data_IF_358003665401
#
_entry.id   IF_358003665401
#
_cell.length_a   1.000
_cell.length_b   1.000
_cell.length_c   1.000
_cell.angle_alpha   90.00
_cell.angle_beta   90.00
_cell.angle_gamma   90.00
#
_symmetry.space_group_name_H-M   'P 1'
#
loop_
_entity.id
_entity.type
_entity.pdbx_description
1 polymer ?
#
# COMPACT_ATOMS: atom_id res chain seq x y z
N UNK A 1 10.31 46.92 42.40
CA UNK A 1 9.19 45.70 41.98
C UNK A 1 8.78 45.35 40.00
N UNK A 2 9.88 45.99 39.24
CA UNK A 2 9.70 45.54 37.90
C UNK A 2 10.81 43.89 37.89
N UNK A 3 11.85 44.01 38.90
CA UNK A 3 13.05 42.85 38.60
C UNK A 3 12.07 41.69 39.15
N UNK A 4 11.13 41.20 39.88
CA UNK A 4 10.31 40.53 40.51
C UNK A 4 9.66 39.81 39.82
N UNK A 5 8.52 40.36 38.74
CA UNK A 5 8.01 40.08 38.22
C UNK A 5 8.63 39.46 36.87
N UNK A 6 9.60 40.49 36.20
CA UNK A 6 10.43 39.50 35.38
C UNK A 6 11.04 38.09 35.65
N UNK A 7 11.36 37.95 36.41
CA UNK A 7 12.12 36.36 37.29
C UNK A 7 11.34 35.54 37.06
N UNK A 8 9.83 35.77 37.67
CA UNK A 8 8.95 35.05 37.64
C UNK A 8 8.10 34.18 36.66
N UNK A 9 8.19 35.43 35.76
CA UNK A 9 7.41 35.14 34.44
C UNK A 9 8.55 34.23 33.59
N UNK A 10 9.78 34.53 33.69
CA UNK A 10 10.87 33.60 33.09
C UNK A 10 10.97 32.14 33.62
N UNK A 11 10.53 31.73 34.97
CA UNK A 11 10.54 30.74 35.63
C UNK A 11 9.46 29.96 35.28
N UNK A 12 8.20 30.62 34.80
CA UNK A 12 6.59 30.11 34.61
C UNK A 12 6.98 29.85 32.87
N UNK A 13 7.49 30.44 32.21
CA UNK A 13 7.79 29.58 31.54
C UNK A 13 8.59 28.77 30.65
N UNK A 14 9.88 28.83 31.31
CA UNK A 14 11.40 27.52 31.43
C UNK A 14 9.79 26.62 31.75
N UNK A 15 8.78 26.33 33.18
CA UNK A 15 8.57 25.48 33.79
C UNK A 15 7.45 24.78 32.75
N UNK A 16 6.90 25.51 32.02
CA UNK A 16 5.92 25.04 31.29
C UNK A 16 6.15 24.48 30.21
N UNK A 17 7.60 24.98 29.26
CA UNK A 17 8.06 24.15 28.51
C UNK A 17 9.11 22.56 29.10
N UNK A 18 9.47 22.94 29.79
CA UNK A 18 9.66 21.99 30.93
C UNK A 18 8.34 20.31 31.04
N UNK A 19 7.70 21.02 31.75
CA UNK A 19 6.18 20.22 31.91
C UNK A 19 5.55 19.76 30.30
N UNK A 20 5.93 20.62 28.91
CA UNK A 20 5.69 19.86 27.89
C UNK A 20 6.52 18.97 27.12
N UNK A 21 7.87 18.85 27.57
CA UNK A 21 9.06 18.20 27.45
C UNK A 21 8.60 16.41 27.90
N UNK A 22 7.74 16.73 28.74
CA UNK A 22 8.12 15.16 29.05
C UNK A 22 6.59 14.14 29.17
N UNK A 23 5.78 14.67 28.38
CA UNK A 23 4.57 14.24 27.63
C UNK A 23 4.57 13.19 26.92
N UNK A 24 3.84 12.01 26.66
CA UNK A 24 4.09 10.81 26.05
C UNK A 24 3.58 11.48 25.01
N UNK A 25 3.89 10.72 23.61
CA UNK A 25 3.23 10.58 22.28
C UNK A 25 2.89 9.39 22.12
N UNK A 26 1.10 9.74 21.47
CA UNK A 26 0.57 8.87 20.75
C UNK A 26 0.69 8.94 19.21
N UNK A 27 0.78 8.03 18.72
CA UNK A 27 0.52 7.92 16.92
C UNK A 27 0.01 7.37 16.28
N UNK A 28 -0.53 7.43 15.23
CA UNK A 28 -1.42 6.47 14.44
C UNK A 28 -0.62 5.89 13.20
N UNK A 29 -0.35 4.95 13.00
CA UNK A 29 -0.15 4.13 12.12
C UNK A 29 -0.92 4.01 10.45
N UNK A 30 -1.35 4.29 9.90
CA UNK A 30 -2.24 4.09 9.12
C UNK A 30 -2.36 3.01 7.79
N UNK A 31 -2.23 1.80 7.67
CA UNK A 31 -1.96 1.67 6.19
C UNK A 31 -2.67 0.87 5.04
N UNK A 32 -3.27 1.16 3.99
CA UNK A 32 -3.84 0.55 3.05
C UNK A 32 -2.90 -0.15 2.20
N UNK A 33 -3.58 -1.55 1.42
CA UNK A 33 -2.96 -2.47 0.64
C UNK A 33 -4.09 -2.67 -0.14
N UNK A 34 -3.31 -3.58 -1.74
CA UNK A 34 -4.08 -4.02 -2.37
C UNK A 34 -5.69 -3.41 -3.32
N UNK A 35 -5.31 -1.36 -3.07
CA UNK A 35 -6.32 -0.96 -3.76
C UNK A 35 -7.11 -1.34 -4.63
N UNK A 36 -6.36 -2.15 -5.42
CA UNK A 36 -6.86 -2.22 -7.55
C UNK A 36 -7.88 -1.20 -7.88
N UNK A 37 -7.36 0.15 -7.68
CA UNK A 37 -8.33 1.40 -8.42
C UNK A 37 -9.38 1.68 -8.38
N UNK A 38 -9.68 1.00 -6.72
CA UNK A 38 -10.64 1.62 -5.53
C UNK A 38 -10.50 3.07 -5.06
N UNK A 39 -9.94 3.71 -5.95
CA UNK A 39 -10.09 5.07 -5.46
C UNK A 39 -11.66 6.04 -5.27
N UNK A 40 -12.58 5.27 -5.98
CA UNK A 40 -14.05 6.01 -5.73
C UNK A 40 -15.29 4.68 -5.43
N UNK A 41 -16.07 5.14 -4.40
CA UNK A 41 -17.55 3.99 -4.31
C UNK A 41 -18.52 3.64 -5.43
N UNK A 42 -17.42 3.78 -6.67
CA UNK A 42 -18.02 3.34 -7.93
C UNK A 42 -17.70 2.14 -8.22
N UNK A 43 -18.20 1.18 -8.64
CA UNK A 43 -17.40 0.28 -9.48
C UNK A 43 -17.51 0.57 -11.42
N UNK A 44 -16.84 0.66 -11.87
CA UNK A 44 -16.78 0.98 -13.06
C UNK A 44 -16.91 -0.43 -14.34
N UNK A 45 -16.97 -1.53 -13.63
CA UNK A 45 -17.04 -2.56 -14.32
C UNK A 45 -18.91 -3.23 -14.40
N UNK A 46 -18.93 -3.12 -13.13
CA UNK A 46 -20.60 -3.24 -13.07
C UNK A 46 -21.49 -1.88 -13.43
N UNK A 47 -21.10 -0.75 -13.09
CA UNK A 47 -21.41 0.49 -13.15
C UNK A 47 -22.60 0.77 -11.90
N UNK A 48 -22.21 0.08 -10.45
CA UNK A 48 -22.79 0.42 -9.55
C UNK A 48 -22.00 0.65 -8.51
N UNK A 49 -22.83 1.24 -7.08
CA UNK A 49 -21.91 1.70 -5.73
C UNK A 49 -21.11 0.45 -5.34
N UNK A 50 -20.00 0.99 -5.50
CA UNK A 50 -18.88 0.17 -4.14
C UNK A 50 -18.76 0.29 -2.79
N UNK A 51 -18.73 -0.69 -2.10
CA UNK A 51 -18.44 -0.22 -0.78
C UNK A 51 -17.04 -0.20 -0.38
N UNK A 52 -15.46 -0.57 -0.74
CA UNK A 52 -14.36 -0.36 -0.61
C UNK A 52 -14.16 1.06 -1.28
N UNK A 53 -13.75 2.03 -0.89
CA UNK A 53 -12.98 3.26 -1.81
C UNK A 53 -12.09 4.13 -0.64
N UNK A 54 -10.49 4.41 -1.74
CA UNK A 54 -10.28 5.72 -1.05
C UNK A 54 -10.91 7.13 -0.09
N UNK A 55 -11.54 7.06 -1.08
CA UNK A 55 -12.56 8.36 -0.89
C UNK A 55 -13.24 7.95 0.58
N UNK A 56 -13.42 7.01 1.06
CA UNK A 56 -13.89 6.54 2.58
C UNK A 56 -12.74 6.51 3.40
N UNK A 57 -12.00 6.14 2.84
CA UNK A 57 -10.56 6.26 4.16
C UNK A 57 -9.79 7.30 4.03
N UNK A 58 -10.32 8.19 3.01
CA UNK A 58 -9.95 10.07 3.28
C UNK A 58 -10.89 10.01 4.84
N UNK A 59 -12.13 9.93 4.55
CA UNK A 59 -13.02 10.60 5.50
C UNK A 59 -12.20 9.75 6.95
N UNK A 60 -12.18 8.47 7.16
CA UNK A 60 -11.37 8.20 7.84
C UNK A 60 -10.08 8.49 8.42
N UNK A 61 -8.95 8.87 7.82
CA UNK A 61 -7.82 9.53 7.91
C UNK A 61 -8.17 10.81 8.66
N UNK A 62 -9.51 11.44 8.01
CA UNK A 62 -9.25 13.29 8.59
C UNK A 62 -9.61 13.05 9.53
N UNK A 63 -10.43 12.25 9.94
CA UNK A 63 -11.00 12.04 11.81
C UNK A 63 -10.14 11.85 12.32
N UNK A 64 -8.92 10.73 11.89
CA UNK A 64 -7.83 10.58 13.15
C UNK A 64 -6.86 12.12 12.75
N UNK A 65 -6.69 12.89 11.87
CA UNK A 65 -5.93 13.91 12.05
C UNK A 65 -6.44 15.32 12.86
N UNK A 66 -7.79 15.20 12.84
CA UNK A 66 -8.90 15.76 13.48
C UNK A 66 -8.44 15.57 15.09
N UNK A 67 -8.68 14.42 15.42
CA UNK A 67 -8.84 14.03 16.64
C UNK A 67 -7.06 13.85 17.58
N UNK A 68 -6.17 13.54 16.67
CA UNK A 68 -5.31 13.23 17.05
C UNK A 68 -3.66 14.15 16.71
N UNK A 69 -4.39 14.89 15.53
CA UNK A 69 -3.09 16.01 15.32
C UNK A 69 -2.68 15.58 13.59
N UNK A 70 -2.41 16.17 12.46
CA UNK A 70 -2.02 16.08 11.54
C UNK A 70 -0.54 14.97 11.29
N UNK A 71 0.48 15.77 12.99
CA UNK A 71 1.59 15.24 12.73
C UNK A 71 1.95 13.76 13.33
N UNK A 72 0.75 14.16 14.30
CA UNK A 72 0.64 12.25 14.49
C UNK A 72 0.06 11.44 13.92
N UNK A 73 -0.52 11.18 12.65
CA UNK A 73 -1.16 10.67 11.59
C UNK A 73 -0.15 10.27 10.90
N UNK A 74 0.31 9.05 10.54
CA UNK A 74 1.25 8.18 9.58
C UNK A 74 0.47 7.61 8.45
N UNK A 75 0.52 8.08 7.41
CA UNK A 75 -0.42 7.36 6.31
C UNK A 75 0.51 6.22 5.19
N UNK A 76 0.65 5.05 5.20
CA UNK A 76 1.47 4.25 4.33
C UNK A 76 0.54 3.59 3.26
N UNK A 77 1.14 3.04 2.06
CA UNK A 77 0.70 2.24 0.90
C UNK A 77 1.20 1.10 0.66
N UNK A 78 1.00 0.12 0.79
CA UNK A 78 1.44 -1.14 -0.20
C UNK A 78 1.77 -2.06 -0.55
N UNK A 79 1.37 -0.84 -2.14
CA UNK A 79 1.19 -1.20 -3.35
C UNK A 79 0.03 -1.62 -3.60
N UNK A 80 0.30 -2.36 -5.01
CA UNK A 80 -1.01 -3.09 -5.71
C UNK A 80 -2.28 -2.03 -5.61
N UNK A 81 -1.57 -0.88 -6.01
CA UNK A 81 -2.77 0.15 -6.87
C UNK A 81 -2.99 0.29 -8.56
N UNK A 82 -1.81 -0.38 -8.99
CA UNK A 82 -1.91 0.62 -10.30
C UNK A 82 -2.65 -0.44 -11.74
N UNK A 83 -3.45 -1.74 -11.00
CA UNK A 83 -4.24 -2.63 -11.59
C UNK A 83 -5.27 -2.74 -10.95
N UNK A 84 -6.36 -2.73 -11.97
CA UNK A 84 -8.05 -3.17 -10.91
C UNK A 84 -9.21 -2.71 -11.77
N UNK A 85 -9.77 -1.74 -10.86
CA UNK A 85 -10.85 -0.92 -12.04
C UNK A 85 -10.11 -0.37 -13.47
N UNK A 86 -11.61 0.10 -14.05
CA UNK A 86 -11.06 0.39 -15.22
C UNK A 86 -10.33 1.85 -15.08
N UNK A 87 -10.83 2.66 -14.52
CA UNK A 87 -9.78 3.77 -14.07
C UNK A 87 -8.55 3.62 -14.09
N UNK A 88 -7.65 2.62 -13.36
CA UNK A 88 -6.24 2.61 -13.14
C UNK A 88 -5.84 2.65 -14.20
N UNK A 89 -6.45 1.33 -15.40
CA UNK A 89 -6.10 1.26 -17.03
C UNK A 89 -6.06 2.39 -17.81
N UNK A 90 -7.49 3.27 -17.90
CA UNK A 90 -6.97 4.32 -18.39
C UNK A 90 -6.32 5.34 -18.68
N UNK A 91 -5.80 5.65 -17.29
CA UNK A 91 -4.99 6.58 -17.19
C UNK A 91 -3.23 5.49 -17.67
N UNK A 92 -3.11 4.40 -16.93
CA UNK A 92 -2.12 3.97 -17.62
C UNK A 92 -1.91 3.74 -18.83
N UNK A 93 -2.60 3.56 -19.56
CA UNK A 93 -2.50 3.41 -21.13
C UNK A 93 -3.83 4.07 -22.04
N UNK A 94 -4.67 5.07 -21.58
CA UNK A 94 -5.79 5.14 -22.34
C UNK A 94 -4.92 6.85 -22.93
N UNK A 95 -4.45 7.77 -21.68
CA UNK A 95 -4.64 8.69 -21.37
C UNK A 95 -3.40 8.86 -20.60
N UNK A 96 -2.05 8.38 -21.28
CA UNK A 96 -0.50 7.88 -20.22
C UNK A 96 -0.03 9.09 -20.21
N UNK A 97 -0.47 10.53 -21.01
CA UNK A 97 0.53 12.00 -20.86
C UNK A 97 -0.09 12.24 -19.46
N UNK A 98 -1.46 12.22 -18.95
CA UNK A 98 -2.16 12.57 -17.81
C UNK A 98 -1.36 12.30 -16.63
N UNK A 99 -1.69 13.27 -15.47
CA UNK A 99 -0.92 12.76 -14.29
C UNK A 99 -1.43 11.80 -13.53
N UNK A 100 -0.58 10.15 -13.39
CA UNK A 100 -1.47 9.04 -13.16
C UNK A 100 -2.61 9.18 -12.10
N UNK A 101 -3.55 8.60 -11.71
CA UNK A 101 -4.49 9.12 -10.70
C UNK A 101 -4.06 7.76 -9.86
N UNK A 102 -3.87 6.92 -9.72
CA UNK A 102 -3.02 6.42 -8.32
C UNK A 102 -2.01 7.62 -7.62
N UNK A 103 -1.43 8.36 -8.26
CA UNK A 103 -0.65 9.36 -7.88
C UNK A 103 -1.19 10.35 -7.36
N UNK A 104 -1.74 10.75 -8.55
CA UNK A 104 -3.11 12.56 -7.58
C UNK A 104 -3.63 12.01 -6.48
N UNK A 105 -4.02 10.66 -6.16
CA UNK A 105 -5.11 10.56 -5.28
C UNK A 105 -4.09 9.97 -3.85
N UNK A 106 -3.22 9.60 -4.11
CA UNK A 106 -2.44 9.47 -2.95
C UNK A 106 -1.86 10.72 -2.12
N UNK A 107 -1.22 11.35 -3.21
CA UNK A 107 -0.79 12.66 -3.19
C UNK A 107 -1.87 14.23 -2.45
N UNK A 108 -3.23 13.71 -3.07
CA UNK A 108 -4.11 14.60 -2.17
C UNK A 108 -4.54 14.13 -0.96
N UNK A 109 -4.61 12.91 -0.76
CA UNK A 109 -4.58 12.00 0.89
C UNK A 109 -3.56 12.50 1.44
N UNK A 110 -2.26 12.74 1.03
CA UNK A 110 -1.10 13.29 1.88
C UNK A 110 -0.51 12.16 2.32
N UNK A 111 -0.05 10.98 1.77
CA UNK A 111 0.84 9.38 2.49
C UNK A 111 2.11 10.17 2.48
N UNK A 112 3.07 10.01 3.48
CA UNK A 112 3.73 9.85 3.98
C UNK A 112 5.06 8.48 3.23
N UNK A 113 4.15 7.58 2.66
CA UNK A 113 5.75 6.87 2.41
C UNK A 113 4.54 5.63 0.98
N UNK A 114 5.44 4.74 0.25
CA UNK A 114 4.60 3.47 -0.29
C UNK A 114 5.25 2.63 -0.35
N UNK A 115 5.23 1.36 -0.77
CA UNK A 115 5.69 0.39 -1.39
C UNK A 115 5.16 0.04 -2.86
N UNK A 116 6.33 -0.95 -3.36
CA UNK A 116 5.61 -1.82 -4.62
C UNK A 116 4.92 -2.98 -4.66
N UNK A 117 3.66 -3.19 -5.40
CA UNK A 117 3.03 -4.75 -5.05
C UNK A 117 3.40 -5.22 -7.02
N UNK A 118 3.19 -6.19 -7.08
CA UNK A 118 3.69 -7.23 -8.44
C UNK A 118 2.76 -6.44 -9.23
N UNK A 119 1.44 -6.33 -9.21
CA UNK A 119 0.57 -5.56 -9.91
C UNK A 119 1.41 -4.18 -10.45
N UNK A 120 1.75 -3.40 -9.72
CA UNK A 120 2.51 -2.23 -10.31
C UNK A 120 3.48 -2.46 -10.84
N UNK A 121 4.63 -3.74 -11.04
CA UNK A 121 5.45 -3.86 -12.02
C UNK A 121 4.85 -4.22 -13.00
N UNK A 122 3.73 -5.44 -13.02
CA UNK A 122 2.82 -5.48 -14.36
C UNK A 122 2.51 -4.62 -15.39
N UNK A 123 2.59 -3.75 -14.67
CA UNK A 123 2.18 -2.44 -15.36
C UNK A 123 3.51 -2.28 -16.62
N UNK A 124 4.79 -1.94 -16.37
CA UNK A 124 5.80 -1.87 -17.18
C UNK A 124 6.41 -0.71 -17.22
N UNK A 125 7.55 -0.41 -16.76
CA UNK A 125 8.70 0.64 -16.55
C UNK A 125 7.42 1.70 -17.21
N UNK A 126 6.94 1.59 -18.55
CA UNK A 126 6.66 3.04 -18.97
C UNK A 126 5.54 3.77 -17.87
N UNK A 127 5.20 2.69 -17.12
CA UNK A 127 3.67 3.21 -16.10
C UNK A 127 4.56 3.25 -14.60
N UNK A 128 5.04 2.63 -14.08
CA UNK A 128 5.47 2.26 -12.49
C UNK A 128 6.83 3.33 -12.77
N UNK A 129 7.68 3.70 -13.75
CA UNK A 129 8.82 4.73 -13.06
C UNK A 129 8.08 5.69 -13.43
N UNK A 130 6.64 6.52 -14.15
CA UNK A 130 6.00 8.31 -14.37
C UNK A 130 5.71 7.81 -13.01
N UNK A 131 4.58 6.81 -12.42
CA UNK A 131 4.09 7.39 -10.78
C UNK A 131 5.17 7.50 -10.33
N UNK A 132 6.05 6.72 -10.07
CA UNK A 132 6.99 7.05 -9.00
C UNK A 132 7.72 8.44 -8.52
N UNK A 133 8.10 8.92 -10.35
CA UNK A 133 8.60 10.15 -10.24
C UNK A 133 6.88 11.70 -10.19
N UNK A 134 5.82 10.72 -10.10
CA UNK A 134 4.67 11.74 -9.82
C UNK A 134 4.27 11.30 -8.71
N UNK A 135 4.34 11.15 -7.32
CA UNK A 135 4.48 10.96 -6.14
C UNK A 135 5.32 11.98 -5.39
N UNK A 136 4.47 12.46 -4.63
CA UNK A 136 5.42 13.73 -3.29
C UNK A 136 6.06 13.26 -2.54
N UNK A 137 6.06 12.05 -2.48
CA UNK A 137 6.68 11.32 -1.11
C UNK A 137 7.46 10.12 -1.79
N UNK A 138 8.38 9.41 -0.70
CA UNK A 138 9.64 8.10 -0.77
C UNK A 138 8.22 6.78 -1.22
N UNK A 139 8.73 6.27 -2.46
CA UNK A 139 8.08 4.77 -2.82
C UNK A 139 9.53 4.10 -2.41
N UNK A 140 9.37 3.30 -1.76
CA UNK A 140 10.22 2.05 -1.17
C UNK A 140 10.60 0.50 -1.86
N UNK A 141 11.45 0.34 -1.99
CA UNK A 141 11.62 -1.37 -2.46
C UNK A 141 13.09 -1.57 -1.97
N UNK A 142 13.81 -2.31 -1.01
CA UNK A 142 14.77 -2.68 -0.51
C UNK A 142 15.52 -3.72 -1.21
N UNK A 143 14.51 -4.50 -1.50
CA UNK A 143 15.09 -5.85 -2.20
C UNK A 143 14.53 -5.98 -3.48
N UNK A 144 14.59 -4.52 -4.22
CA UNK A 144 14.37 -4.47 -5.86
C UNK A 144 15.65 -3.51 -6.06
N UNK A 145 16.31 -4.31 -6.99
CA UNK A 145 17.98 -4.24 -6.89
C UNK A 145 17.89 -3.87 -8.75
N UNK A 146 18.78 -2.66 -9.16
CA UNK A 146 18.86 -2.74 -10.35
C UNK A 146 20.14 -3.81 -10.36
N UNK A 147 20.15 -4.67 -11.17
CA UNK A 147 20.73 -5.52 -11.79
C UNK A 147 22.30 -4.97 -12.50
N UNK A 148 22.02 -3.72 -13.34
CA UNK A 148 23.74 -3.30 -13.60
C UNK A 148 24.69 -3.12 -12.40
N UNK A 149 23.84 -2.03 -11.71
CA UNK A 149 24.37 -1.38 -10.55
C UNK A 149 24.59 -2.18 -9.54
N UNK A 150 23.81 -3.34 -8.75
CA UNK A 150 23.91 -4.04 -7.48
C UNK A 150 23.32 -3.24 -6.35
N UNK A 151 22.76 -1.86 -6.70
CA UNK A 151 22.08 -0.97 -5.91
C UNK A 151 20.79 -1.15 -5.63
N UNK A 152 19.91 -0.92 -4.62
CA UNK A 152 18.45 -0.58 -4.60
C UNK A 152 17.57 0.06 -5.82
N UNK A 153 17.01 0.09 -6.46
CA UNK A 153 16.35 0.75 -7.59
C UNK A 153 15.57 1.92 -7.45
N UNK A 154 14.70 1.75 -6.27
CA UNK A 154 14.11 2.98 -5.37
C UNK A 154 14.80 2.55 -4.48
N UNK A 155 13.99 3.45 -3.41
CA UNK A 155 14.88 4.03 -1.77
C UNK A 155 14.79 2.44 -1.36
N UNK A 156 15.56 2.14 -0.46
CA UNK A 156 15.33 0.91 0.59
C UNK A 156 14.55 1.50 1.76
N UNK A 157 14.94 2.54 2.25
CA UNK A 157 14.03 2.97 3.44
C UNK A 157 13.67 4.76 3.58
N UNK A 158 12.47 4.85 4.38
CA UNK A 158 12.81 6.26 4.70
C UNK A 158 12.42 6.54 5.93
N UNK A 159 13.31 7.69 6.73
CA UNK A 159 12.90 8.05 8.02
C UNK A 159 12.13 9.54 8.05
N UNK A 160 10.73 9.20 8.68
CA UNK A 160 9.58 10.20 8.67
C UNK A 160 10.05 11.06 9.57
N UNK A 161 9.59 12.69 9.30
CA UNK A 161 10.17 13.27 10.44
C UNK A 161 9.26 14.46 10.68
N UNK A 162 8.13 14.02 11.79
CA UNK A 162 6.97 15.38 11.98
C UNK A 162 7.00 16.54 12.77
N UNK A 163 6.47 17.25 12.99
CA UNK A 163 6.57 18.21 14.15
C UNK A 163 6.99 17.94 15.53
N UNK A 164 6.02 16.62 15.86
CA UNK A 164 6.23 15.82 16.96
C UNK A 164 7.64 15.66 17.38
N UNK A 165 8.48 15.52 16.61
CA UNK A 165 9.97 15.04 16.69
C UNK A 165 10.34 13.71 16.72
N UNK A 166 9.57 12.96 16.74
CA UNK A 166 9.81 11.39 16.17
C UNK A 166 10.62 11.16 14.89
N UNK A 167 11.50 10.20 14.81
CA UNK A 167 11.85 9.42 13.48
C UNK A 167 11.38 8.09 13.51
N UNK A 168 10.24 8.00 12.63
CA UNK A 168 9.61 6.65 12.11
C UNK A 168 10.38 6.13 10.89
N UNK A 169 10.76 5.18 10.74
CA UNK A 169 11.91 4.38 9.97
C UNK A 169 10.28 3.77 9.03
N UNK A 170 10.48 3.47 7.89
CA UNK A 170 9.39 2.61 7.22
C UNK A 170 10.52 2.00 5.78
N UNK A 171 10.84 0.19 6.30
CA UNK A 171 11.19 -0.32 5.43
C UNK A 171 10.27 -0.93 3.94
N UNK A 172 10.41 -0.54 3.34
CA UNK A 172 10.02 -1.33 2.19
C UNK A 172 10.68 -2.39 1.57
N UNK A 173 9.38 -3.29 0.88
CA UNK A 173 9.90 -4.40 0.19
C UNK A 173 8.53 -5.48 -0.53
N UNK A 174 9.47 -5.70 -1.71
CA UNK A 174 8.28 -6.83 -2.96
C UNK A 174 8.61 -8.19 -2.52
N UNK A 175 7.16 -8.71 -2.68
CA UNK A 175 7.44 -10.21 -3.18
C UNK A 175 8.78 -10.63 -4.07
N UNK A 176 9.83 -11.37 -4.01
CA UNK A 176 10.58 -11.69 -4.93
C UNK A 176 10.25 -13.24 -5.98
N UNK A 177 8.73 -13.34 -6.02
CA UNK A 177 8.24 -13.99 -6.81
C UNK A 177 7.46 -13.08 -8.67
N UNK A 178 8.29 -11.84 -8.44
CA UNK A 178 8.14 -11.38 -9.56
C UNK A 178 8.11 -12.44 -10.75
N UNK A 179 9.50 -12.44 -11.13
CA UNK A 179 9.94 -13.54 -12.42
C UNK A 179 8.99 -15.02 -12.81
N UNK A 180 8.06 -15.65 -11.95
CA UNK A 180 7.39 -16.55 -11.91
C UNK A 180 6.22 -16.25 -12.77
N UNK A 181 5.94 -14.56 -13.02
CA UNK A 181 4.05 -14.49 -13.09
C UNK A 181 4.58 -13.00 -14.65
N UNK A 182 5.98 -12.74 -14.50
CA UNK A 182 5.80 -11.70 -15.45
C UNK A 182 6.94 -11.80 -16.36
N UNK A 183 6.70 -11.53 -17.51
CA UNK A 183 7.64 -11.67 -18.81
C UNK A 183 9.12 -10.58 -18.49
N UNK A 184 10.17 -11.07 -18.28
CA UNK A 184 11.85 -10.15 -18.10
C UNK A 184 11.19 -8.85 -18.46
N UNK A 185 10.84 -8.42 -20.10
CA UNK A 185 10.65 -7.43 -20.48
C UNK A 185 10.40 -6.34 -20.18
N UNK A 186 9.16 -7.09 -18.73
CA UNK A 186 7.96 -5.71 -18.17
C UNK A 186 8.97 -5.51 -17.04
N UNK A 187 10.11 -6.06 -16.41
CA UNK A 187 10.96 -5.59 -14.91
C UNK A 187 12.79 -5.82 -15.48
N UNK A 188 12.35 -5.86 -17.03
CA UNK A 188 14.44 -5.67 -17.60
C UNK A 188 15.15 -4.74 -16.69
N UNK A 189 16.22 -5.37 -16.31
CA UNK A 189 17.29 -4.55 -15.70
C UNK A 189 16.77 -4.72 -13.93
N UNK A 190 15.81 -5.42 -13.91
CA UNK A 190 15.59 -5.03 -11.80
C UNK A 190 15.94 -7.12 -11.89
N UNK A 191 16.28 -6.73 -10.69
CA UNK A 191 16.38 -8.34 -9.87
C UNK A 191 16.00 -7.81 -8.59
N UNK A 192 15.69 -9.08 -8.03
CA UNK A 192 14.45 -9.19 -6.93
C UNK A 192 15.01 -10.21 -5.97
N UNK A 193 15.72 -9.70 -4.99
CA UNK A 193 16.50 -10.16 -3.79
C UNK A 193 15.72 -10.72 -2.54
N UNK A 194 15.78 -11.87 -2.31
CA UNK A 194 15.29 -12.99 -1.07
C UNK A 194 15.14 -11.82 0.17
N UNK A 195 13.77 -11.84 0.98
CA UNK A 195 13.20 -10.44 1.66
C UNK A 195 13.73 -10.96 2.82
N UNK A 196 14.40 -11.90 3.59
CA UNK A 196 15.09 -12.26 5.45
C UNK A 196 16.37 -11.94 4.74
N UNK A 197 17.12 -12.18 4.13
CA UNK A 197 18.62 -11.60 4.04
C UNK A 197 18.52 -10.03 3.96
N UNK A 198 17.57 -9.87 2.80
CA UNK A 198 17.56 -8.19 2.31
C UNK A 198 17.18 -7.33 3.88
N UNK A 199 16.26 -7.65 4.16
CA UNK A 199 15.80 -6.99 5.60
C UNK A 199 16.77 -6.94 6.71
N UNK A 200 17.59 -8.22 6.96
CA UNK A 200 18.44 -8.30 8.14
C UNK A 200 19.56 -7.20 7.47
N UNK A 201 20.21 -7.49 6.41
CA UNK A 201 21.17 -6.17 5.92
C UNK A 201 20.56 -4.77 6.11
N UNK A 202 19.49 -4.47 5.14
CA UNK A 202 18.36 -2.90 5.39
C UNK A 202 18.45 -2.80 7.23
N UNK A 203 18.17 -3.51 8.15
CA UNK A 203 17.93 -3.10 9.63
C UNK A 203 19.22 -3.03 10.02
N UNK A 204 20.27 -3.41 9.86
CA UNK A 204 21.32 -3.18 10.42
C UNK A 204 21.77 -1.67 9.82
N UNK A 205 21.91 -1.97 8.49
CA UNK A 205 22.01 -0.09 7.83
C UNK A 205 20.91 0.84 9.15
N UNK A 206 20.08 0.69 8.61
CA UNK A 206 18.79 1.85 9.74
C UNK A 206 19.27 1.95 10.92
N UNK A 207 19.58 0.90 11.98
CA UNK A 207 20.01 0.98 13.03
C UNK A 207 21.33 1.69 13.38
N UNK A 208 22.58 1.70 12.31
CA UNK A 208 23.70 2.19 12.75
C UNK A 208 23.45 3.57 12.36
N UNK A 209 23.08 3.92 11.40
CA UNK A 209 22.71 5.36 10.20
C UNK A 209 21.84 6.59 11.14
N UNK A 210 20.96 5.63 11.19
CA UNK A 210 19.65 6.31 11.52
C UNK A 210 19.27 6.37 12.83
N UNK A 211 19.48 5.70 13.66
CA UNK A 211 19.18 5.13 15.31
C UNK A 211 17.72 5.60 15.39
N UNK A 212 16.29 5.17 14.88
CA UNK A 212 14.81 5.59 14.70
C UNK A 212 14.39 5.32 15.96
N UNK A 213 13.20 6.02 16.29
CA UNK A 213 12.48 5.61 17.73
C UNK A 213 11.40 4.40 17.30
N UNK A 214 10.82 4.69 15.77
CA UNK A 214 9.77 3.37 15.62
C UNK A 214 10.88 2.81 14.24
N UNK A 215 10.36 1.60 14.29
CA UNK A 215 11.05 0.68 12.63
C UNK A 215 9.54 -0.18 12.20
N UNK A 216 9.13 0.45 11.09
CA UNK A 216 8.04 -0.26 9.96
C UNK A 216 8.53 -1.09 9.53
N UNK A 217 8.02 -2.04 8.92
CA UNK A 217 7.84 -3.01 7.95
C UNK A 217 6.87 -2.74 6.82
N UNK A 218 6.79 -2.75 5.77
CA UNK A 218 6.06 -2.02 4.95
C UNK A 218 6.30 -3.02 3.59
N UNK A 219 5.31 -4.27 3.53
CA UNK A 219 5.49 -5.53 2.42
C UNK A 219 4.65 -6.32 1.71
N UNK A 220 5.14 -5.72 0.73
CA UNK A 220 3.87 -6.39 -0.26
C UNK A 220 4.07 -7.85 -0.75
N UNK A 221 3.99 -8.80 0.12
CA UNK A 221 3.99 -10.05 0.70
C UNK A 221 3.28 -10.77 1.53
N UNK A 222 2.49 -11.95 1.49
CA UNK A 222 1.48 -12.36 2.59
C UNK A 222 2.56 -12.64 3.30
N UNK A 223 1.29 -13.25 4.02
CA UNK A 223 1.87 -13.64 5.72
C UNK A 223 3.25 -15.09 5.27
N UNK A 224 2.42 -16.07 4.98
CA UNK A 224 3.32 -17.31 4.60
C UNK A 224 2.52 -18.01 4.20
N UNK A 225 3.57 -18.66 3.13
CA UNK A 225 2.56 -20.06 1.85
C UNK A 225 3.32 -19.65 0.11
N UNK A 226 2.48 -19.51 -0.36
CA UNK A 226 2.61 -19.22 -1.70
C UNK A 226 3.44 -19.37 -2.68
N UNK A 227 4.31 -19.43 -3.45
CA UNK A 227 5.61 -20.22 -4.20
C UNK A 227 6.93 -19.86 -3.13
N UNK A 228 7.04 -21.63 -3.12
CA UNK A 228 8.62 -22.25 -2.59
C UNK A 228 9.70 -22.54 -3.35
N UNK A 229 10.67 -21.79 -3.30
CA UNK A 229 12.33 -21.87 -4.09
C UNK A 229 13.47 -22.00 -3.12
N UNK A 230 14.47 -23.00 -3.60
CA UNK A 230 15.33 -23.39 -2.91
C UNK A 230 15.79 -22.13 -2.35
N UNK A 231 15.53 -20.40 -3.54
CA UNK A 231 16.11 -19.06 -3.51
C UNK A 231 15.32 -18.00 -2.68
N UNK A 232 14.13 -18.43 -2.20
CA UNK A 232 13.27 -17.47 -1.63
C UNK A 232 11.73 -18.38 -1.38
N UNK A 233 11.05 -17.65 -0.67
CA UNK A 233 9.67 -18.06 0.16
C UNK A 233 8.93 -16.64 -1.24
N UNK A 234 7.30 -16.62 -1.85
CA UNK A 234 6.67 -15.88 -2.27
C UNK A 234 6.66 -14.77 -0.97
N UNK A 235 5.34 -15.13 0.05
CA UNK A 235 5.00 -14.97 1.27
C UNK A 235 6.09 -15.29 2.47
N UNK A 236 6.59 -13.80 2.76
CA UNK A 236 7.91 -14.02 3.67
C UNK A 236 7.86 -13.39 4.88
N UNK A 237 6.69 -12.95 4.72
CA UNK A 237 6.22 -11.35 6.37
C UNK A 237 6.39 -11.91 7.88
N UNK A 238 6.25 -13.00 7.46
CA UNK A 238 5.90 -14.00 8.95
C UNK A 238 6.99 -14.18 9.24
N UNK A 239 8.06 -14.96 8.50
CA UNK A 239 9.37 -15.29 8.15
C UNK A 239 10.12 -13.97 8.53
N UNK A 240 9.84 -12.69 7.95
CA UNK A 240 10.92 -11.34 8.44
C UNK A 240 10.93 -11.01 9.80
N UNK A 241 9.27 -11.21 10.14
CA UNK A 241 8.83 -10.65 11.61
C UNK A 241 9.42 -11.84 12.78
N UNK A 242 9.51 -13.11 12.49
CA UNK A 242 10.49 -13.71 13.15
C UNK A 242 12.18 -13.58 13.23
N UNK A 243 12.19 -13.84 12.36
CA UNK A 243 13.74 -14.30 11.94
C UNK A 243 14.64 -12.52 12.28
N UNK A 244 13.87 -11.53 12.36
CA UNK A 244 14.52 -9.98 11.84
C UNK A 244 14.38 -9.01 13.25
N UNK A 245 15.21 -8.99 13.93
CA UNK A 245 14.38 -8.63 15.24
C UNK A 245 14.69 -7.31 14.92
N UNK A 246 13.76 -6.29 15.01
CA UNK A 246 13.96 -4.80 15.30
C UNK A 246 12.83 -4.17 14.38
N UNK A 247 11.85 -4.89 14.26
CA UNK A 247 10.22 -4.26 13.55
C UNK A 247 9.50 -4.33 15.17
N UNK A 248 9.12 -2.97 14.71
CA UNK A 248 8.00 -2.78 15.85
C UNK A 248 6.89 -3.24 15.49
N UNK A 249 6.51 -2.39 14.45
CA UNK A 249 5.32 -3.20 13.42
C UNK A 249 5.28 -3.37 11.64
N UNK A 250 4.65 -4.65 11.26
CA UNK A 250 4.97 -5.07 9.93
C UNK A 250 3.56 -4.80 9.21
N UNK A 251 3.75 -4.36 8.58
CA UNK A 251 2.32 -3.88 7.75
C UNK A 251 1.99 -4.68 6.20
N UNK A 252 1.73 -5.42 5.95
CA UNK A 252 1.99 -6.80 5.12
C UNK A 252 0.37 -6.62 4.04
N UNK A 253 0.31 -7.08 2.21
CA UNK A 253 -0.52 -7.59 2.04
C UNK A 253 -0.01 -8.60 0.53
N UNK A 254 -0.98 -8.31 -0.33
CA UNK A 254 -0.62 -9.27 -1.35
C UNK A 254 -1.32 -10.43 -1.60
N UNK A 255 -1.68 -11.72 -0.18
CA UNK A 255 -2.70 -12.36 -0.42
C UNK A 255 -3.96 -12.65 -0.55
N UNK A 256 -4.28 -10.87 -0.02
CA UNK A 256 -5.64 -10.63 -0.04
C UNK A 256 -6.17 -10.72 1.04
N UNK A 257 -5.54 -11.56 2.17
CA UNK A 257 -6.35 -11.65 3.19
C UNK A 257 -6.13 -11.36 4.70
N UNK A 258 -7.48 -10.90 4.54
CA UNK A 258 -7.06 -9.71 6.54
C UNK A 258 -6.55 -10.63 7.43
N UNK A 259 -5.52 -9.89 8.01
CA UNK A 259 -4.73 -10.31 9.15
C UNK A 259 -4.61 -9.56 10.21
N UNK A 260 -4.67 -9.47 11.51
CA UNK A 260 -4.02 -9.19 12.73
C UNK A 260 -3.46 -9.96 13.64
N UNK A 261 -2.43 -9.77 13.92
CA UNK A 261 -1.67 -10.95 14.82
C UNK A 261 -0.38 -10.27 15.53
N UNK A 262 0.13 -10.89 16.87
CA UNK A 262 1.25 -10.49 17.29
C UNK A 262 2.15 -11.21 17.13
N UNK A 263 3.42 -11.09 16.56
CA UNK A 263 4.73 -12.24 16.22
C UNK A 263 5.16 -12.19 17.39
N UNK A 264 6.29 -13.03 17.73
CA UNK A 264 7.07 -12.68 18.57
C UNK A 264 8.59 -13.47 17.45
N UNK A 265 9.59 -12.33 17.82
CA UNK A 265 10.78 -12.33 17.19
C UNK A 265 11.54 -13.05 17.64
N UNK A 266 12.73 -13.65 16.96
CA UNK A 266 14.15 -14.46 17.61
C UNK A 266 14.49 -14.12 19.03
N UNK A 267 14.34 -12.78 19.09
CA UNK A 267 14.20 -12.20 20.92
C UNK A 267 13.57 -12.21 21.23
N UNK A 268 12.21 -12.39 21.41
CA UNK A 268 11.34 -12.85 22.19
C UNK A 268 10.80 -11.53 22.09
N UNK A 269 10.75 -10.38 21.28
CA UNK A 269 9.96 -9.39 21.37
C UNK A 269 9.21 -9.07 20.40
N UNK A 270 7.83 -8.70 20.97
CA UNK A 270 6.32 -8.56 20.11
C UNK A 270 6.85 -7.59 19.11
N UNK A 271 6.15 -8.40 18.19
CA UNK A 271 5.98 -7.64 16.05
C UNK A 271 4.82 -7.30 16.14
N UNK A 272 4.14 -6.21 15.92
CA UNK A 272 2.40 -6.66 15.42
C UNK A 272 2.26 -6.29 13.46
N UNK A 273 1.84 -7.40 13.42
CA UNK A 273 1.55 -7.61 12.02
C UNK A 273 0.24 -7.40 11.84
N UNK A 274 0.01 -6.92 10.54
CA UNK A 274 -1.59 -6.70 10.16
C UNK A 274 -1.19 -6.60 8.45
N UNK A 275 -2.37 -6.86 8.19
CA UNK A 275 -3.03 -6.59 6.58
C UNK A 275 -4.34 -6.11 6.45
N UNK A 276 -4.78 -5.32 5.97
CA UNK A 276 -6.08 -5.02 5.84
C UNK A 276 -6.97 -6.13 4.56
N UNK A 277 -5.95 -6.68 3.78
CA UNK A 277 -7.15 -7.31 2.78
C UNK A 277 -6.78 -6.07 1.66
N UNK A 278 -7.78 -6.16 1.16
CA UNK A 278 -7.74 -5.51 -0.55
C UNK A 278 -9.27 -4.76 -0.74
N UNK A 279 -8.99 -3.82 -2.27
CA UNK A 279 -10.30 -3.15 -2.47
C UNK A 279 -10.49 -1.68 -1.51
N UNK A 280 -9.51 -1.46 -0.28
CA UNK A 280 -9.97 -0.35 0.28
C UNK A 280 -11.29 -0.41 0.90
N UNK A 281 -11.28 -1.51 1.45
CA UNK A 281 -12.76 -2.37 2.59
C UNK A 281 -12.60 -2.02 4.05
N UNK A 282 -11.32 -1.78 4.49
CA UNK A 282 -10.15 -1.78 6.02
C UNK A 282 -9.12 -1.12 5.28
N UNK A 283 -8.69 -0.66 6.66
CA UNK A 283 -7.38 -0.07 6.75
C UNK A 283 -6.85 -1.06 7.87
N UNK A 284 -5.43 -0.88 7.60
CA UNK A 284 -4.50 -1.58 9.30
C UNK A 284 -4.56 -0.08 10.21
N UNK A 285 -4.22 -0.46 10.98
CA UNK A 285 -4.84 0.68 12.04
C UNK A 285 -3.59 0.09 13.35
N UNK A 286 -2.66 0.59 13.20
CA UNK A 286 -1.59 0.91 14.61
C UNK A 286 -1.56 2.22 15.82
N UNK A 287 -1.87 1.99 16.79
CA UNK A 287 -1.80 2.80 18.19
C UNK A 287 -0.35 2.63 18.51
N UNK A 288 0.55 3.26 18.67
CA UNK A 288 1.70 3.27 19.51
C UNK A 288 2.21 4.64 19.99
N UNK A 289 2.24 4.49 21.65
CA UNK A 289 2.55 5.30 22.80
C UNK A 289 4.06 4.96 23.06
N UNK A 290 4.36 6.47 22.94
CA UNK A 290 5.81 6.57 23.07
C UNK A 290 6.20 7.79 24.07
N UNK A 291 6.96 7.00 25.03
CA UNK A 291 7.65 7.99 26.11
C UNK A 291 8.96 8.66 25.87
N UNK A 292 9.19 9.93 26.34
CA UNK A 292 9.98 10.68 25.74
C UNK A 292 11.42 10.54 26.58
N UNK A 293 12.27 10.22 26.73
CA UNK A 293 13.58 9.60 27.39
C UNK A 293 14.70 10.78 26.70
N UNK A 294 15.83 11.04 27.45
CA UNK A 294 16.91 11.86 27.25
C UNK A 294 17.76 10.63 27.38
N UNK A 295 19.03 10.84 26.31
CA UNK A 295 19.80 9.82 26.30
C UNK A 295 21.15 10.57 26.12
N UNK A 296 22.23 10.92 26.52
CA UNK A 296 23.62 11.88 26.84
C UNK A 296 23.21 13.09 26.22
N UNK A 297 21.92 13.99 26.80
CA UNK A 297 21.71 15.11 26.33
C UNK A 297 20.54 15.13 24.80
N UNK A 298 20.41 14.17 24.20
CA UNK A 298 19.34 14.05 23.18
C UNK A 298 17.94 13.12 23.77
N UNK A 299 17.58 14.15 22.90
CA UNK A 299 15.90 13.39 23.05
C UNK A 299 15.54 12.31 21.89
N UNK A 300 15.26 11.03 23.08
CA UNK A 300 14.66 9.73 22.41
C UNK A 300 13.51 9.24 22.27
N UNK A 301 12.89 8.43 21.92
CA UNK A 301 11.66 8.39 22.95
C UNK A 301 11.90 6.34 22.91
N UNK A 302 11.02 6.28 23.41
CA UNK A 302 10.48 4.58 23.99
C UNK A 302 9.65 3.92 23.36
N UNK A 303 9.03 3.21 22.59
CA UNK A 303 7.58 2.01 22.90
C UNK A 303 7.08 2.04 23.94
N UNK A 304 6.18 2.38 24.76
CA UNK A 304 5.86 1.44 26.06
C UNK A 304 4.22 1.11 25.80
N UNK A 305 3.72 1.22 24.22
CA UNK A 305 2.79 0.78 24.46
C UNK A 305 2.75 0.78 23.04
N UNK A 306 1.78 -0.66 22.52
CA UNK A 306 1.18 -1.04 20.66
C UNK A 306 0.38 -1.54 20.77
N UNK A 307 -0.71 -1.49 20.15
CA UNK A 307 -2.25 -2.13 19.75
C UNK A 307 -2.13 -2.02 17.77
N UNK A 308 -2.83 -3.17 17.30
CA UNK A 308 -3.29 -3.17 15.99
C UNK A 308 -4.80 -3.35 15.83
N UNK A 309 -5.24 -2.77 14.94
CA UNK A 309 -6.68 -3.41 14.77
C UNK A 309 -6.66 -2.96 13.15
N UNK A 310 -7.71 -4.12 12.32
CA UNK A 310 -8.30 -3.67 11.14
C UNK A 310 -10.03 -2.71 10.97
N UNK A 311 -10.08 -1.91 10.41
CA UNK A 311 -10.96 -1.06 10.16
C UNK A 311 -11.42 -1.27 9.66
N UNK A 312 -13.29 -1.57 9.45
CA UNK A 312 -13.46 -1.25 8.22
C UNK A 312 -14.21 0.02 8.13
N UNK A 313 -13.96 0.69 7.03
CA UNK A 313 -14.52 1.69 6.58
C UNK A 313 -15.55 1.74 5.08
N UNK A 314 -16.29 0.53 5.15
CA UNK A 314 -17.06 -0.03 3.72
C UNK A 314 -18.44 1.14 4.82
N UNK A 315 -18.94 1.32 5.88
CA UNK A 315 -20.27 2.13 6.20
C UNK A 315 -20.06 3.64 6.37
N UNK A 316 -18.66 4.08 6.03
CA UNK A 316 -17.85 5.37 6.23
C UNK A 316 -18.68 6.19 4.72
N UNK A 317 -19.38 7.43 5.25
CA UNK A 317 -19.91 8.17 3.88
C UNK A 317 -18.23 8.57 3.72
N UNK A 318 -18.24 8.66 2.15
CA UNK A 318 -17.11 9.44 1.73
C UNK A 318 -17.07 10.71 1.48
N UNK A 319 -15.85 11.31 1.75
CA UNK A 319 -15.71 12.96 1.69
C UNK A 319 -16.41 13.32 0.38
N UNK A 320 -16.83 14.51 0.77
CA UNK A 320 -17.45 15.07 -0.02
C UNK A 320 -16.56 16.29 -0.97
N UNK A 321 -15.17 16.80 -0.47
CA UNK A 321 -14.65 17.55 -1.27
C UNK A 321 -13.86 16.59 -1.79
N UNK A 322 -13.44 15.54 -1.32
CA UNK A 322 -12.24 14.62 -2.30
C UNK A 322 -13.02 14.25 -3.79
N UNK A 323 -14.33 13.57 -3.60
CA UNK A 323 -15.28 13.18 -4.52
C UNK A 323 -15.66 14.50 -5.49
N UNK A 324 -15.42 15.70 -5.08
CA UNK A 324 -16.32 16.79 -6.24
C UNK A 324 -14.73 16.77 -6.92
N UNK A 325 -13.61 16.94 -6.14
CA UNK A 325 -12.24 17.65 -6.69
C UNK A 325 -11.97 16.51 -7.48
N UNK A 326 -12.21 14.69 -7.79
CA UNK A 326 -12.10 13.71 -8.27
C UNK A 326 -13.15 13.80 -9.50
N UNK A 327 -14.42 14.45 -9.56
CA UNK A 327 -15.26 14.41 -10.49
C UNK A 327 -14.79 14.63 -11.82
N UNK A 328 -13.91 15.15 -12.44
CA UNK A 328 -13.85 14.83 -13.48
C UNK A 328 -13.17 13.93 -14.63
N UNK A 329 -12.31 13.53 -13.57
CA UNK A 329 -12.01 11.96 -13.75
C UNK A 329 -12.34 10.57 -13.71
N UNK A 330 -13.41 10.90 -12.65
CA UNK A 330 -14.70 9.67 -12.63
C UNK A 330 -15.55 9.79 -13.79
N UNK A 331 -16.02 10.98 -14.24
CA UNK A 331 -16.74 11.16 -15.33
C UNK A 331 -16.22 10.92 -16.81
N UNK A 332 -14.49 11.41 -16.77
CA UNK A 332 -14.21 11.04 -17.91
C UNK A 332 -14.07 9.45 -18.04
N UNK A 333 -13.98 8.59 -17.38
CA UNK A 333 -13.85 7.42 -17.29
C UNK A 333 -14.81 6.10 -17.67
N UNK A 334 -15.92 7.25 -16.71
CA UNK A 334 -17.22 6.45 -17.40
C UNK A 334 -17.76 6.58 -18.79
N UNK A 335 -17.66 8.13 -18.91
CA UNK A 335 -17.44 8.44 -20.80
C UNK A 335 -16.88 7.43 -21.79
N UNK A 336 -15.54 6.88 -21.15
CA UNK A 336 -14.62 6.26 -21.94
C UNK A 336 -15.48 4.74 -22.22
N UNK A 337 -15.29 3.88 -20.34
CA UNK A 337 -15.92 2.83 -19.99
C UNK A 337 -17.21 2.84 -20.82
N UNK A 338 -18.17 3.52 -20.88
CA UNK A 338 -19.63 3.40 -21.52
C UNK A 338 -20.02 3.48 -22.69
N UNK A 339 -18.72 3.50 -23.64
CA UNK A 339 -19.10 3.23 -24.91
C UNK A 339 -19.18 1.96 -25.32
N UNK A 340 -20.10 1.96 -26.25
CA UNK A 340 -20.66 0.61 -26.70
C UNK A 340 -19.67 0.20 -28.02
N UNK A 341 -19.11 -0.98 -27.82
CA UNK A 341 -17.92 -1.58 -28.55
C UNK A 341 -18.24 -2.62 -29.75
N UNK A 342 -19.57 -3.37 -29.08
CA UNK A 342 -19.99 -4.26 -29.72
C UNK A 342 -21.41 -4.93 -29.41
N UNK A 343 -22.05 -5.56 -29.66
CA UNK A 343 -23.50 -6.38 -28.91
C UNK A 343 -23.15 -7.89 -28.96
N UNK A 344 -23.43 -8.42 -27.79
CA UNK A 344 -23.87 -9.75 -27.58
C UNK A 344 -25.52 -10.25 -28.10
N UNK A 345 -25.40 -11.31 -29.04
CA UNK A 345 -26.83 -12.19 -29.66
C UNK A 345 -27.44 -12.45 -28.29
N UNK A 346 -26.77 -13.38 -27.47
CA UNK A 346 -27.25 -14.17 -26.75
C UNK A 346 -26.74 -13.75 -25.39
N UNK A 347 -27.20 -14.45 -24.02
CA UNK A 347 -26.34 -14.46 -22.99
C UNK A 347 -25.21 -15.69 -22.81
N UNK A 348 -24.02 -15.42 -22.18
CA UNK A 348 -23.06 -16.14 -22.19
C UNK A 348 -22.74 -16.29 -20.54
N UNK A 349 -22.89 -17.85 -20.08
CA UNK A 349 -22.13 -18.04 -18.81
C UNK A 349 -20.81 -18.67 -18.29
N UNK A 350 -20.19 -18.28 -17.48
CA UNK A 350 -18.84 -18.82 -17.24
C UNK A 350 -19.39 -20.47 -16.58
N UNK A 351 -20.25 -20.43 -15.92
CA UNK A 351 -20.84 -22.11 -14.90
C UNK A 351 -20.85 -22.98 -16.80
N UNK A 352 -20.85 -22.78 -18.00
CA UNK A 352 -21.16 -23.49 -19.18
C UNK A 352 -19.41 -24.13 -19.35
N UNK A 353 -18.55 -23.33 -19.14
CA UNK A 353 -17.24 -23.93 -18.97
C UNK A 353 -16.70 -25.14 -17.95
N UNK A 354 -17.42 -25.72 -17.42
CA UNK A 354 -17.31 -26.54 -16.36
C UNK A 354 -18.03 -27.70 -16.90
N UNK A 355 -19.02 -27.73 -17.72
CA UNK A 355 -19.25 -28.94 -18.06
C UNK A 355 -19.32 -29.43 -19.72
N UNK A 356 -18.45 -28.45 -20.44
CA UNK A 356 -18.10 -28.50 -22.07
C UNK A 356 -17.78 -27.33 -22.40
N UNK A 357 -17.70 -27.77 -23.81
CA UNK A 357 -17.98 -26.52 -24.18
C UNK A 357 -19.10 -25.07 -24.16
N UNK A 358 -18.54 -23.98 -24.04
CA UNK A 358 -18.67 -22.74 -23.39
C UNK A 358 -18.33 -21.35 -24.28
N UNK A 359 -19.20 -20.61 -25.08
CA UNK A 359 -19.32 -19.90 -25.55
C UNK A 359 -18.73 -18.87 -25.15
N UNK A 360 -18.66 -18.40 -23.15
CA UNK A 360 -17.69 -18.00 -22.27
C UNK A 360 -15.99 -17.97 -22.70
N UNK A 361 -15.79 -19.42 -22.69
CA UNK A 361 -14.76 -19.55 -22.82
C UNK A 361 -13.81 -19.43 -24.44
N UNK A 362 -14.97 -19.98 -25.31
CA UNK A 362 -14.04 -19.97 -26.63
C UNK A 362 -14.01 -18.18 -26.92
N UNK A 363 -15.10 -17.47 -26.57
CA UNK A 363 -14.71 -16.09 -26.76
C UNK A 363 -13.13 -15.94 -26.13
N UNK A 364 -13.26 -15.93 -25.03
CA UNK A 364 -11.96 -15.57 -24.01
C UNK A 364 -10.48 -16.10 -25.04
N UNK A 365 -10.16 -17.71 -25.26
CA UNK A 365 -9.22 -17.97 -26.18
C UNK A 365 -9.47 -17.74 -27.55
N UNK A 366 -10.37 -17.23 -28.14
CA UNK A 366 -10.49 -16.85 -29.80
C UNK A 366 -9.75 -15.27 -29.36
N UNK A 367 -10.40 -14.32 -28.55
CA UNK A 367 -9.63 -13.12 -28.35
C UNK A 367 -7.69 -13.16 -28.03
N UNK A 368 -7.73 -14.49 -26.63
CA UNK A 368 -5.85 -14.26 -26.48
C UNK A 368 -5.34 -14.74 -27.91
N UNK A 369 -5.89 -15.36 -28.93
CA UNK A 369 -5.14 -16.04 -30.17
C UNK A 369 -5.00 -15.09 -30.72
N UNK A 370 -6.28 -14.15 -31.13
CA UNK A 370 -6.50 -13.03 -32.17
C UNK A 370 -4.91 -11.53 -31.66
N UNK A 371 -5.17 -11.35 -30.46
CA UNK A 371 -4.17 -10.17 -29.94
C UNK A 371 -2.95 -10.74 -29.76
N UNK A 372 -2.25 -12.46 -29.20
CA UNK A 372 -1.31 -12.40 -29.24
C UNK A 372 -0.86 -13.64 -30.86
N UNK A 373 -1.24 -13.62 -31.36
CA UNK A 373 -1.10 -14.19 -32.50
C UNK A 373 -0.03 -15.85 -32.14
N UNK A 374 -0.76 -15.75 -30.86
CA UNK A 374 -0.60 -17.67 -30.43
C UNK A 374 -1.09 -18.74 -31.20
N UNK A 375 -0.52 -20.14 -31.27
CA UNK A 375 -0.86 -21.17 -31.91
C UNK A 375 -1.43 -22.08 -31.05
N UNK A 376 -1.65 -22.01 -29.43
CA UNK A 376 -2.37 -22.45 -28.86
C UNK A 376 -2.87 -21.23 -27.37
N UNK A 377 -3.56 -21.47 -26.99
CA UNK A 377 -4.68 -20.83 -25.85
C UNK A 377 -4.53 -21.29 -24.85
N UNK A 378 -4.58 -21.14 -23.26
CA UNK A 378 -5.25 -21.94 -22.51
C UNK A 378 -6.07 -20.76 -21.53
N UNK A 379 -7.19 -21.35 -21.02
CA UNK A 379 -7.99 -20.59 -19.83
C UNK A 379 -8.71 -21.26 -19.16
N UNK A 380 -8.77 -21.04 -17.91
CA UNK A 380 -9.75 -21.37 -16.65
C UNK A 380 -10.58 -20.14 -16.62
N UNK A 381 -11.87 -20.51 -16.31
CA UNK A 381 -12.81 -19.53 -15.33
C UNK A 381 -12.30 -19.29 -14.26
N UNK A 382 -12.59 -17.99 -14.12
CA UNK A 382 -12.26 -17.55 -12.28
C UNK A 382 -13.23 -17.79 -11.42
N UNK A 383 -14.70 -17.69 -11.85
CA UNK A 383 -16.13 -17.76 -11.37
C UNK A 383 -16.95 -18.54 -12.33
N UNK A 384 -17.78 -18.96 -11.10
CA UNK A 384 -18.64 -20.11 -11.63
C UNK A 384 -20.05 -19.23 -11.72
N UNK A 385 -20.58 -18.87 -11.35
CA UNK A 385 -21.39 -17.77 -11.35
C UNK A 385 -21.89 -16.24 -11.89
N UNK A 386 -21.18 -16.07 -12.94
CA UNK A 386 -21.34 -14.99 -14.10
C UNK A 386 -21.62 -15.39 -15.44
N UNK A 387 -22.21 -13.84 -15.93
CA UNK A 387 -22.89 -13.95 -17.36
C UNK A 387 -22.22 -12.71 -17.80
N UNK A 388 -22.31 -12.73 -19.51
CA UNK A 388 -22.23 -11.47 -20.08
C UNK A 388 -23.40 -11.56 -21.07
N UNK A 389 -24.36 -10.74 -20.50
CA UNK A 389 -25.56 -10.49 -20.79
C UNK A 389 -25.68 -10.50 -22.00
N UNK A 390 -26.82 -10.52 -23.09
CA UNK A 390 -27.47 -10.35 -24.59
C UNK A 390 -27.52 -8.71 -24.30
N UNK A 391 -27.13 -8.13 -25.44
CA UNK A 391 -26.92 -6.74 -25.36
C UNK A 391 -25.96 -6.10 -25.77
N UNK A 392 -25.81 -4.48 -25.69
CA UNK A 392 -24.60 -3.93 -26.31
C UNK A 392 -23.55 -4.33 -25.04
N UNK A 393 -22.45 -3.92 -25.48
CA UNK A 393 -21.09 -4.02 -24.00
C UNK A 393 -20.12 -3.15 -24.73
#
# INVERSE_FOLDING_TARGET
MKLSTIVLTIMLGLCSHAMAQNKDITIKLVETSDVHGSFFPYDFINRSPKSGSMARVYTFVQGLRKEYGKDNIYLLDNGDILQGQPISYYYNYIVPQKENIAASVLNYMGYDAATVGNHDIETGHSVYDKWFKELHFPILGANIINARTNKPYILPYTVIKKKNGLKVCVIGMLTPAIPNWLKETIWSGLRFDEMVSCAKRTMEEVKKKENPDVIVGLFHSGWNGGIKTPQYDEDASQKVAQEVPGFDVIFFGHDHTPHNTIEKNINGKDVICLDPANNAQKVALTTLTLKPKTIKGKRSYVLTHASGELVDVRNIIPDKDFMQHFQPEIDSVKAWSEQVIGKFANTIYTKDCFFGNSAFNDLILDLELKITHADIAFNAPLQFNSAIKAGNV
#
